data_IF_954401137772
#
_entry.id   IF_954401137772
#
_cell.length_a   1.000
_cell.length_b   1.000
_cell.length_c   1.000
_cell.angle_alpha   90.00
_cell.angle_beta   90.00
_cell.angle_gamma   90.00
#
_symmetry.space_group_name_H-M   'P 1'
#
loop_
_entity.id
_entity.type
_entity.pdbx_description
1 polymer ?
#
# COMPACT_ATOMS: atom_id res chain seq x y z
N UNK A 1 -9.93 25.29 15.24
CA UNK A 1 -10.69 25.36 14.14
C UNK A 1 -12.53 24.61 14.01
N UNK A 2 -12.74 23.54 14.60
CA UNK A 2 -13.89 22.77 14.88
C UNK A 2 -14.85 23.62 15.64
N UNK A 3 -13.78 24.42 17.09
CA UNK A 3 -14.07 25.02 18.27
C UNK A 3 -15.20 25.93 17.54
N UNK A 4 -15.07 26.80 16.65
CA UNK A 4 -15.24 28.13 16.23
C UNK A 4 -16.35 27.81 14.89
N UNK A 5 -16.40 26.55 14.35
CA UNK A 5 -17.65 26.32 13.53
C UNK A 5 -18.60 25.88 14.33
N UNK A 6 -18.47 25.14 15.14
CA UNK A 6 -19.46 24.94 16.26
C UNK A 6 -20.03 26.29 16.99
N UNK A 7 -19.28 27.14 17.09
CA UNK A 7 -19.57 28.31 17.69
C UNK A 7 -20.45 29.22 17.01
N UNK A 8 -19.83 29.29 15.22
CA UNK A 8 -20.51 30.07 14.42
C UNK A 8 -22.22 29.09 14.24
N UNK A 9 -22.08 27.76 13.97
CA UNK A 9 -23.28 27.05 14.31
C UNK A 9 -24.10 27.22 15.08
N UNK A 10 -23.45 27.16 16.39
CA UNK A 10 -24.49 27.57 17.55
C UNK A 10 -25.32 28.92 17.60
N UNK A 11 -24.36 29.95 16.79
CA UNK A 11 -24.65 31.27 16.68
C UNK A 11 -26.12 31.22 15.72
N UNK A 12 -26.01 30.86 14.86
CA UNK A 12 -26.82 30.84 13.63
C UNK A 12 -28.03 30.16 14.23
N UNK A 13 -27.87 28.72 14.79
CA UNK A 13 -29.23 27.92 15.04
C UNK A 13 -30.01 28.46 16.72
N UNK A 14 -28.91 29.58 17.36
CA UNK A 14 -29.95 30.28 18.42
C UNK A 14 -30.62 31.78 18.11
N UNK A 15 -30.08 32.04 16.80
CA UNK A 15 -30.42 33.56 16.42
C UNK A 15 -31.79 33.52 15.21
N UNK A 16 -32.84 32.26 15.52
CA UNK A 16 -34.14 33.00 15.35
C UNK A 16 -34.89 33.51 15.63
N UNK A 17 -34.55 34.17 16.68
CA UNK A 17 -35.54 35.38 17.47
C UNK A 17 -35.37 36.38 17.52
N UNK A 18 -34.62 37.43 16.53
CA UNK A 18 -33.99 38.45 16.59
C UNK A 18 -34.89 39.10 15.25
N UNK A 19 -35.63 39.86 15.70
CA UNK A 19 -36.89 40.79 14.99
C UNK A 19 -36.78 42.52 14.89
N UNK A 20 -36.59 43.09 14.13
CA UNK A 20 -35.42 44.57 14.26
C UNK A 20 -34.35 44.74 13.74
N UNK A 21 -33.95 45.67 14.34
CA UNK A 21 -32.67 46.40 14.12
C UNK A 21 -31.89 45.23 13.80
N UNK A 22 -31.42 44.27 14.24
CA UNK A 22 -30.96 42.86 14.11
C UNK A 22 -30.68 42.65 12.34
N UNK A 23 -31.37 42.82 11.86
CA UNK A 23 -31.14 42.58 10.08
C UNK A 23 -30.01 43.11 9.67
N UNK A 24 -28.99 43.92 10.04
CA UNK A 24 -27.77 44.42 10.22
C UNK A 24 -26.83 43.10 10.87
N UNK A 25 -27.32 42.52 12.02
CA UNK A 25 -26.49 41.37 12.59
C UNK A 25 -26.65 40.19 11.82
N UNK A 26 -27.93 39.84 11.54
CA UNK A 26 -27.77 38.59 10.10
C UNK A 26 -27.59 38.79 9.05
N UNK A 27 -27.19 39.98 8.60
CA UNK A 27 -26.41 40.45 7.38
C UNK A 27 -24.63 40.39 7.17
N UNK A 28 -24.03 40.68 8.68
CA UNK A 28 -23.33 40.35 9.17
C UNK A 28 -23.24 39.19 9.22
N UNK A 29 -23.18 38.36 9.70
CA UNK A 29 -23.32 36.87 9.97
C UNK A 29 -23.44 35.87 8.67
N UNK A 30 -24.25 36.39 7.76
CA UNK A 30 -24.52 35.74 6.81
C UNK A 30 -22.98 36.05 5.74
N UNK A 31 -22.92 37.31 5.99
CA UNK A 31 -21.29 37.35 5.08
C UNK A 31 -20.30 37.01 5.08
N UNK A 32 -20.11 36.67 6.96
CA UNK A 32 -19.25 36.58 7.95
C UNK A 32 -18.97 34.40 6.98
N UNK A 33 -20.28 33.96 7.03
CA UNK A 33 -20.49 32.69 6.59
C UNK A 33 -19.97 32.29 5.37
N UNK A 34 -20.16 33.70 4.51
CA UNK A 34 -19.94 33.25 3.10
C UNK A 34 -18.29 33.44 2.66
N UNK A 35 -17.76 34.36 3.25
CA UNK A 35 -15.91 34.46 3.96
C UNK A 35 -15.06 33.16 4.11
N UNK A 36 -16.11 33.11 5.31
CA UNK A 36 -15.61 31.65 6.01
C UNK A 36 -15.23 30.08 4.90
N UNK A 37 -16.60 30.32 4.55
CA UNK A 37 -16.74 28.99 3.26
C UNK A 37 -15.74 29.03 2.35
N UNK A 38 -15.34 30.44 1.52
CA UNK A 38 -14.45 30.98 0.60
C UNK A 38 -13.18 30.49 0.88
N UNK A 39 -12.78 30.71 2.24
CA UNK A 39 -11.44 30.57 3.13
C UNK A 39 -11.55 29.22 2.67
N UNK A 40 -12.39 28.16 3.68
CA UNK A 40 -12.42 26.79 3.48
C UNK A 40 -12.15 26.28 2.14
N UNK A 41 -12.79 27.02 1.00
CA UNK A 41 -12.71 26.35 -0.71
C UNK A 41 -11.14 26.63 -1.00
N UNK A 42 -10.59 27.44 -0.28
CA UNK A 42 -9.10 27.75 -0.67
C UNK A 42 -7.99 27.08 -0.04
N UNK A 43 -8.76 26.57 1.28
CA UNK A 43 -7.68 25.70 2.08
C UNK A 43 -7.80 24.26 1.25
N UNK A 44 -9.46 23.88 0.75
CA UNK A 44 -9.36 22.41 0.15
C UNK A 44 -8.53 22.24 -0.85
N UNK A 45 -8.37 23.22 -1.92
CA UNK A 45 -7.47 23.30 -3.25
C UNK A 45 -6.31 23.43 -2.98
N UNK A 46 -5.43 24.24 -2.29
CA UNK A 46 -4.10 24.01 -1.31
C UNK A 46 -3.80 22.65 -0.58
N UNK A 47 -4.70 21.99 0.53
CA UNK A 47 -4.70 20.56 0.43
C UNK A 47 -4.65 19.75 -0.50
N UNK A 48 -5.24 19.61 -1.13
CA UNK A 48 -5.49 18.88 -2.75
C UNK A 48 -3.98 19.52 -3.25
N UNK A 49 -3.35 20.17 -3.64
CA UNK A 49 -1.65 20.87 -4.41
C UNK A 49 -1.09 20.18 -3.58
N UNK A 50 -0.77 20.16 -2.43
CA UNK A 50 0.39 19.76 -1.54
C UNK A 50 -0.11 18.09 -1.27
N UNK A 51 -0.98 17.20 -1.75
CA UNK A 51 -1.02 16.14 -1.76
C UNK A 51 -0.66 15.82 -3.31
N UNK A 52 -0.78 16.13 -4.29
CA UNK A 52 -0.66 16.17 -5.77
C UNK A 52 0.78 16.48 -5.80
N UNK A 53 1.42 17.22 -4.89
CA UNK A 53 2.95 17.90 -5.74
C UNK A 53 3.95 17.06 -4.67
N UNK A 54 3.49 17.31 -3.22
CA UNK A 54 4.47 16.96 -2.21
C UNK A 54 4.15 14.98 -1.87
N UNK A 55 3.05 14.71 -2.44
CA UNK A 55 2.71 13.31 -2.19
C UNK A 55 2.60 12.91 -0.87
N UNK A 56 1.87 13.84 -0.20
CA UNK A 56 1.46 14.06 1.33
C UNK A 56 0.00 13.60 1.21
N UNK A 57 -0.13 11.85 1.79
CA UNK A 57 -1.70 11.33 1.41
C UNK A 57 -2.28 11.99 3.04
N UNK A 58 -1.55 13.04 3.81
CA UNK A 58 -2.36 13.16 5.25
C UNK A 58 -3.47 14.40 4.97
N UNK A 59 -3.24 15.11 3.53
CA UNK A 59 -3.93 15.95 3.49
C UNK A 59 -5.52 15.56 3.42
N UNK A 60 -5.69 14.25 3.00
CA UNK A 60 -7.40 13.81 3.00
C UNK A 60 -7.56 14.12 4.22
N UNK A 61 -6.86 14.57 5.18
CA UNK A 61 -8.01 14.46 6.66
C UNK A 61 -8.49 15.91 6.60
N UNK A 62 -7.48 16.80 6.29
CA UNK A 62 -8.21 18.58 5.76
C UNK A 62 -9.14 18.55 4.63
N UNK A 63 -8.82 17.48 3.51
CA UNK A 63 -9.99 17.72 2.73
C UNK A 63 -11.63 17.14 2.93
N UNK A 64 -11.24 16.00 4.11
CA UNK A 64 -12.48 15.46 4.08
C UNK A 64 -13.34 15.96 5.12
N UNK A 65 -12.36 16.67 5.91
CA UNK A 65 -13.32 17.74 7.17
C UNK A 65 -13.71 18.63 6.89
N UNK A 66 -12.97 19.91 5.78
CA UNK A 66 -13.54 20.99 4.49
C UNK A 66 -14.94 20.39 4.19
N UNK A 67 -14.85 19.20 3.45
CA UNK A 67 -16.24 18.66 2.94
C UNK A 67 -17.41 18.39 3.19
N UNK A 68 -16.87 17.91 5.08
CA UNK A 68 -17.97 17.28 5.68
C UNK A 68 -19.08 18.84 6.33
N UNK A 69 -17.52 19.55 6.68
CA UNK A 69 -17.80 21.28 7.32
C UNK A 69 -19.15 21.89 6.66
N UNK A 70 -18.52 21.78 4.75
CA UNK A 70 -19.59 22.43 3.90
C UNK A 70 -20.92 21.94 3.67
N UNK A 71 -20.65 20.63 3.62
CA UNK A 71 -22.47 19.32 3.57
C UNK A 71 -23.59 20.43 4.40
N UNK A 72 -22.57 20.61 6.20
CA UNK A 72 -23.26 20.84 7.20
C UNK A 72 -23.98 21.72 6.79
N UNK A 73 -23.88 22.64 6.28
CA UNK A 73 -23.97 23.95 5.91
C UNK A 73 -24.51 24.37 4.55
N UNK A 74 -25.06 23.22 4.34
CA UNK A 74 -26.15 23.20 2.49
C UNK A 74 -25.59 23.78 1.59
N UNK A 75 -23.91 23.40 1.58
CA UNK A 75 -22.93 24.34 0.63
C UNK A 75 -22.26 22.94 -0.09
N UNK A 76 -23.18 22.00 -0.36
CA UNK A 76 -22.73 20.74 -1.25
C UNK A 76 -22.24 22.09 -3.04
N UNK A 77 -21.27 20.62 -3.20
CA UNK A 77 -20.85 21.60 -4.65
C UNK A 77 -20.02 22.66 -4.63
N UNK A 78 -19.73 23.00 -3.45
CA UNK A 78 -18.71 24.22 -3.65
C UNK A 78 -17.38 23.46 -3.46
N UNK A 79 -17.11 22.50 -3.06
CA UNK A 79 -15.88 21.81 -3.21
C UNK A 79 -15.77 20.52 -4.04
N UNK A 80 -14.99 20.12 -5.14
CA UNK A 80 -15.05 19.06 -5.93
C UNK A 80 -14.28 17.53 -5.02
N UNK A 81 -15.58 17.11 -4.65
CA UNK A 81 -15.45 15.90 -3.75
C UNK A 81 -14.82 14.82 -4.22
N UNK A 82 -13.98 14.44 -5.89
CA UNK A 82 -13.61 13.63 -6.18
C UNK A 82 -12.08 14.08 -6.30
N UNK A 83 -11.91 15.08 -5.56
CA UNK A 83 -10.08 15.40 -5.02
C UNK A 83 -10.00 14.14 -3.98
N UNK A 84 -10.65 13.90 -3.02
CA UNK A 84 -10.34 13.14 -1.61
C UNK A 84 -9.73 11.63 -2.46
N UNK A 85 -10.81 11.28 -2.86
CA UNK A 85 -10.07 9.78 -3.86
C UNK A 85 -9.12 9.73 -4.28
N UNK A 86 -8.72 10.98 -5.32
CA UNK A 86 -7.45 10.71 -6.51
C UNK A 86 -6.31 11.27 -5.28
N UNK A 87 -6.34 11.63 -4.22
CA UNK A 87 -5.17 11.58 -3.02
C UNK A 87 -5.15 10.04 -2.43
N UNK A 88 -5.98 9.12 -2.57
CA UNK A 88 -6.00 7.90 -1.24
C UNK A 88 -5.89 6.64 -2.74
N UNK A 89 -5.07 7.16 -3.77
CA UNK A 89 -4.19 6.16 -4.95
C UNK A 89 -2.94 5.66 -4.40
N UNK A 90 -2.56 4.95 -4.13
CA UNK A 90 -1.09 4.20 -3.78
C UNK A 90 -0.83 2.93 -4.73
N UNK A 91 0.61 2.94 -4.65
CA UNK A 91 1.29 2.12 -5.37
C UNK A 91 2.73 1.08 -4.55
N UNK A 92 1.74 -0.38 -4.24
CA UNK A 92 2.56 -1.50 -3.84
C UNK A 92 3.62 -1.88 -4.34
N UNK A 93 4.97 -2.09 -4.55
CA UNK A 93 6.26 -2.45 -5.01
C UNK A 93 6.24 -3.76 -3.82
N UNK A 94 6.53 -5.35 -4.36
CA UNK A 94 7.06 -6.36 -3.71
C UNK A 94 8.16 -7.00 -4.41
N UNK A 95 9.15 -6.62 -3.93
CA UNK A 95 10.68 -7.75 -4.71
C UNK A 95 11.29 -9.00 -3.23
N UNK A 96 11.08 -9.99 -4.15
CA UNK A 96 11.10 -11.24 -3.00
C UNK A 96 12.50 -11.82 -3.67
N UNK A 97 13.66 -12.43 -3.19
CA UNK A 97 14.83 -12.82 -3.74
C UNK A 97 14.72 -13.75 -2.61
N UNK A 98 15.30 -14.89 -2.90
CA UNK A 98 15.48 -16.28 -2.21
C UNK A 98 16.50 -16.93 -2.71
N UNK A 99 17.91 -16.95 -2.23
CA UNK A 99 19.30 -17.93 -2.97
C UNK A 99 19.28 -18.93 -1.81
N UNK A 100 19.05 -20.62 -2.47
CA UNK A 100 19.59 -21.17 -1.83
C UNK A 100 20.91 -21.82 -1.35
N UNK A 101 21.22 -22.02 -0.50
CA UNK A 101 22.33 -22.31 0.14
C UNK A 101 22.89 -24.04 -0.35
N UNK A 102 24.14 -24.45 -0.67
CA UNK A 102 24.62 -25.48 -0.15
C UNK A 102 24.55 -26.25 1.10
N UNK A 103 23.99 -27.69 0.95
CA UNK A 103 23.99 -28.48 1.93
C UNK A 103 24.76 -28.30 3.02
N UNK A 104 24.30 -27.88 4.42
CA UNK A 104 25.49 -27.97 5.63
C UNK A 104 26.84 -29.53 5.14
N UNK A 105 27.62 -28.93 5.10
CA UNK A 105 29.14 -29.88 5.30
C UNK A 105 29.29 -30.58 3.70
N UNK A 106 28.77 -29.78 2.61
CA UNK A 106 30.08 -29.51 1.35
C UNK A 106 30.09 -30.83 0.60
N UNK A 107 29.53 -31.79 0.27
CA UNK A 107 29.92 -33.37 -0.01
C UNK A 107 28.95 -33.63 -0.41
N UNK A 108 29.40 -32.72 -2.32
CA UNK A 108 28.54 -33.00 -3.79
C UNK A 108 28.44 -32.25 -4.60
N UNK A 109 27.94 -32.06 -5.74
CA UNK A 109 27.47 -31.00 -6.14
C UNK A 109 26.25 -30.81 -6.21
N UNK A 110 25.92 -29.68 -5.55
CA UNK A 110 24.45 -29.15 -5.04
C UNK A 110 23.84 -28.07 -6.26
N UNK A 111 22.30 -28.81 -6.76
CA UNK A 111 21.67 -27.66 -6.66
C UNK A 111 20.75 -26.62 -6.18
N UNK A 112 21.38 -25.63 -6.70
CA UNK A 112 21.20 -24.33 -5.86
C UNK A 112 20.52 -23.41 -6.90
N UNK A 113 19.41 -22.75 -6.32
CA UNK A 113 18.55 -21.67 -6.97
C UNK A 113 18.32 -20.44 -6.67
N UNK A 114 18.25 -19.53 -7.47
CA UNK A 114 18.00 -18.28 -7.16
C UNK A 114 16.51 -17.82 -7.79
N UNK A 115 15.94 -17.55 -6.71
CA UNK A 115 14.36 -16.84 -7.43
C UNK A 115 14.50 -15.63 -6.92
N UNK A 116 13.92 -14.92 -7.63
CA UNK A 116 13.74 -13.31 -7.41
C UNK A 116 12.34 -13.37 -7.98
N UNK A 117 11.51 -12.95 -7.57
CA UNK A 117 9.64 -12.58 -7.68
C UNK A 117 9.37 -11.05 -7.57
N UNK A 118 8.56 -10.74 -8.32
CA UNK A 118 8.41 -9.32 -8.24
C UNK A 118 7.34 -8.74 -8.83
N UNK A 119 6.23 -8.29 -8.15
CA UNK A 119 4.72 -7.64 -8.32
C UNK A 119 4.71 -6.01 -8.18
N UNK A 120 3.86 -5.10 -9.08
CA UNK A 120 3.55 -3.89 -8.68
C UNK A 120 2.20 -3.96 -8.96
N UNK A 121 1.42 -3.42 -7.40
CA UNK A 121 -0.10 -3.89 -7.67
C UNK A 121 -0.52 -2.50 -7.19
N UNK A 122 -0.95 -1.63 -8.25
CA UNK A 122 -2.22 -0.36 -7.82
C UNK A 122 -3.11 -0.42 -6.79
N UNK A 123 -3.29 0.07 -6.02
CA UNK A 123 -4.00 0.01 -4.60
C UNK A 123 -4.92 1.02 -4.45
N UNK A 124 -6.27 0.70 -5.09
CA UNK A 124 -7.49 2.34 -4.53
C UNK A 124 -7.81 1.71 -3.26
N UNK A 125 -8.29 3.08 -2.50
CA UNK A 125 -8.63 2.97 -1.04
C UNK A 125 -10.47 2.31 -1.35
N UNK A 126 -10.21 1.21 -0.81
CA UNK A 126 -12.27 0.82 -0.25
C UNK A 126 -12.53 1.82 0.50
N UNK A 127 -12.18 1.54 1.80
CA UNK A 127 -12.99 2.13 2.92
C UNK A 127 -12.38 1.99 4.15
N UNK A 128 -12.31 3.20 4.94
CA UNK A 128 -11.65 3.46 6.60
C UNK A 128 -11.74 2.10 7.01
N UNK A 129 -12.31 1.29 7.44
CA UNK A 129 -12.24 0.13 8.09
C UNK A 129 -11.55 -1.05 7.23
N UNK A 130 -10.99 -0.87 5.57
CA UNK A 130 -10.28 -2.00 5.24
C UNK A 130 -9.21 -1.43 4.34
N UNK A 131 -9.10 0.29 4.14
CA UNK A 131 -8.30 0.41 3.21
C UNK A 131 -7.87 0.56 1.91
N UNK A 132 -7.04 0.67 1.37
CA UNK A 132 -6.50 0.68 0.02
C UNK A 132 -6.07 -1.14 -0.33
N UNK A 133 -6.86 -1.29 -1.03
CA UNK A 133 -6.37 -2.99 -1.72
C UNK A 133 -6.21 -2.63 -3.02
N UNK A 134 -5.57 -4.10 -3.86
CA UNK A 134 -5.57 -4.25 -5.64
C UNK A 134 -4.66 -5.20 -5.47
N UNK A 135 -4.96 -5.95 -6.56
CA UNK A 135 -4.44 -7.22 -6.96
C UNK A 135 -3.16 -6.41 -8.41
N UNK A 136 -2.25 -7.42 -8.49
CA UNK A 136 -1.30 -7.22 -9.65
C UNK A 136 -0.55 -8.01 -10.08
N UNK A 137 0.01 -8.49 -11.30
CA UNK A 137 0.99 -9.38 -11.32
C UNK A 137 1.97 -10.25 -10.86
N UNK A 138 2.10 -11.06 -10.59
CA UNK A 138 3.60 -11.60 -9.44
C UNK A 138 4.34 -12.34 -10.66
N UNK A 139 5.28 -12.07 -10.91
CA UNK A 139 6.52 -12.69 -12.19
C UNK A 139 7.46 -13.17 -11.65
N UNK A 140 8.09 -13.52 -11.83
CA UNK A 140 9.53 -14.13 -12.14
C UNK A 140 10.53 -12.96 -12.53
N UNK A 141 11.28 -12.04 -11.97
CA UNK A 141 12.39 -11.24 -12.10
C UNK A 141 13.94 -11.88 -13.07
N UNK A 142 14.02 -12.81 -11.89
CA UNK A 142 14.97 -13.69 -12.45
C UNK A 142 14.85 -15.15 -12.16
N UNK A 143 15.45 -16.19 -12.48
CA UNK A 143 15.21 -17.39 -12.52
C UNK A 143 16.59 -17.85 -12.50
N UNK A 144 17.44 -18.60 -11.53
CA UNK A 144 18.90 -18.87 -11.91
C UNK A 144 19.07 -20.13 -11.08
N UNK A 145 20.13 -21.22 -11.86
CA UNK A 145 20.58 -22.31 -11.43
C UNK A 145 22.00 -22.46 -11.30
N UNK A 146 22.20 -22.65 -10.19
CA UNK A 146 24.30 -23.13 -10.53
C UNK A 146 24.11 -24.68 -9.92
N UNK A 147 24.49 -25.65 -10.34
CA UNK A 147 25.06 -26.75 -10.13
C UNK A 147 26.29 -27.61 -10.92
N UNK A 148 26.51 -28.52 -10.90
CA UNK A 148 27.10 -29.30 -11.71
C UNK A 148 26.87 -29.13 -13.11
N UNK A 149 27.86 -29.55 -14.05
CA UNK A 149 27.75 -29.85 -15.40
C UNK A 149 27.10 -31.38 -15.54
N UNK A 150 26.22 -31.34 -16.32
CA UNK A 150 25.57 -32.89 -16.83
C UNK A 150 25.88 -33.12 -18.11
N UNK A 151 26.74 -32.91 -19.00
CA UNK A 151 26.75 -33.38 -20.70
C UNK A 151 26.78 -34.80 -20.26
N UNK A 152 25.84 -35.50 -21.85
CA UNK A 152 26.05 -34.27 -22.52
C UNK A 152 23.95 -33.54 -22.52
N UNK A 153 23.47 -33.41 -21.18
CA UNK A 153 21.92 -33.08 -21.01
C UNK A 153 22.39 -31.21 -20.89
N UNK A 154 21.52 -30.63 -21.01
CA UNK A 154 21.76 -29.40 -20.64
C UNK A 154 19.83 -28.76 -19.41
N UNK A 155 20.77 -28.00 -18.37
CA UNK A 155 19.60 -27.79 -17.62
C UNK A 155 18.84 -27.03 -18.28
N UNK A 156 17.69 -25.90 -18.09
CA UNK A 156 17.26 -25.10 -18.13
C UNK A 156 15.88 -24.38 -16.95
N UNK A 157 15.87 -23.23 -16.24
CA UNK A 157 14.78 -22.83 -15.68
C UNK A 157 13.85 -21.78 -16.40
N UNK A 158 12.89 -22.44 -15.93
CA UNK A 158 11.36 -21.19 -16.13
C UNK A 158 10.63 -20.69 -15.19
N UNK A 159 10.29 -19.66 -15.20
CA UNK A 159 9.11 -19.22 -14.21
C UNK A 159 7.83 -18.82 -14.89
N UNK A 160 6.37 -19.42 -14.13
CA UNK A 160 5.27 -18.42 -14.44
C UNK A 160 4.70 -17.77 -13.55
N UNK A 161 3.70 -17.07 -13.87
CA UNK A 161 2.71 -16.17 -13.59
C UNK A 161 2.50 -16.55 -12.72
N UNK A 162 1.54 -15.57 -11.11
CA UNK A 162 0.51 -15.60 -10.34
C UNK A 162 -0.15 -14.21 -10.63
N UNK A 163 -0.86 -14.10 -9.05
CA UNK A 163 -1.47 -12.81 -9.18
C UNK A 163 -0.75 -12.51 -7.31
N UNK A 164 -0.56 -11.72 -7.45
CA UNK A 164 -0.21 -11.24 -5.95
C UNK A 164 -1.69 -10.39 -5.42
N UNK A 165 -2.33 -10.31 -4.29
CA UNK A 165 -3.18 -9.64 -3.78
C UNK A 165 -2.75 -8.91 -2.32
N UNK A 166 -3.76 -7.84 -2.61
CA UNK A 166 -3.65 -6.81 -1.34
C UNK A 166 -4.88 -7.11 -0.61
N UNK A 167 -5.16 -7.37 0.54
CA UNK A 167 -6.57 -7.85 1.15
C UNK A 167 -6.88 -6.95 1.79
N UNK A 168 -6.30 -6.30 2.76
CA UNK A 168 -6.17 -4.58 3.51
C UNK A 168 -5.38 -4.60 3.92
N UNK A 169 -4.96 -2.89 4.35
CA UNK A 169 -4.56 -2.04 4.52
C UNK A 169 -4.65 -1.30 5.31
N UNK A 170 -4.08 -0.93 6.61
CA UNK A 170 -4.15 0.03 7.49
C UNK A 170 -3.21 1.46 7.54
N UNK A 171 -4.06 2.04 6.87
CA UNK A 171 -2.83 3.73 6.79
C UNK A 171 -2.77 4.61 7.91
N UNK A 172 -1.90 5.25 8.64
CA UNK A 172 -2.07 6.01 9.26
C UNK A 172 -1.93 7.94 8.38
N UNK A 173 -3.05 8.54 8.42
CA UNK A 173 -3.05 9.33 7.18
C UNK A 173 -2.60 10.58 8.55
N UNK A 174 -2.48 10.60 10.07
CA UNK A 174 -2.19 11.40 11.03
C UNK A 174 -0.55 11.54 11.02
N UNK A 175 0.52 11.19 10.19
CA UNK A 175 1.81 10.31 10.37
C UNK A 175 2.19 12.01 10.26
N UNK A 176 2.36 13.21 10.27
CA UNK A 176 2.59 14.18 10.12
C UNK A 176 2.11 15.31 10.86
N UNK A 177 0.93 15.11 11.60
CA UNK A 177 0.47 15.46 12.79
C UNK A 177 1.39 15.55 14.15
N UNK A 178 1.21 16.55 14.62
CA UNK A 178 1.54 16.64 15.73
C UNK A 178 0.66 16.90 17.28
N UNK A 179 0.69 15.35 17.58
CA UNK A 179 -0.39 15.20 18.73
C UNK A 179 -1.21 13.94 19.39
N UNK A 180 -1.06 13.46 18.03
CA UNK A 180 -1.98 11.61 17.82
C UNK A 180 -0.57 11.15 18.24
N UNK A 181 -0.46 9.78 18.78
CA UNK A 181 0.60 8.70 18.76
C UNK A 181 -0.05 7.76 17.57
N UNK A 182 1.10 7.58 16.81
CA UNK A 182 1.39 6.79 14.97
C UNK A 182 0.64 5.64 15.11
N UNK A 183 -0.81 5.83 14.70
CA UNK A 183 -1.58 4.12 14.29
C UNK A 183 -0.74 3.40 13.72
N UNK A 184 -0.25 1.87 14.11
CA UNK A 184 0.89 1.18 13.13
C UNK A 184 0.08 0.74 11.92
N UNK A 185 0.87 0.76 11.15
CA UNK A 185 0.05 0.93 9.66
C UNK A 185 0.52 -0.79 9.48
N UNK A 186 -0.03 -1.53 8.91
CA UNK A 186 -0.26 -3.25 8.71
C UNK A 186 -0.56 -3.39 7.34
N UNK A 187 -0.80 -4.27 7.06
CA UNK A 187 -1.04 -4.38 5.27
C UNK A 187 -0.98 -6.37 4.98
N UNK A 188 -2.38 -6.83 4.78
CA UNK A 188 -2.68 -8.17 4.68
C UNK A 188 -2.62 -8.73 3.27
N UNK A 189 -1.94 -9.11 2.92
CA UNK A 189 -1.53 -9.92 1.39
C UNK A 189 -1.85 -11.27 1.41
N UNK A 190 -2.02 -11.59 -0.44
CA UNK A 190 -1.75 -12.75 -0.41
C UNK A 190 -0.14 -12.49 -1.59
N UNK A 191 0.67 -13.02 -1.49
CA UNK A 191 1.84 -12.72 -2.57
C UNK A 191 1.73 -13.29 -3.88
N UNK A 192 0.81 -15.28 -3.60
CA UNK A 192 0.72 -16.09 -4.62
C UNK A 192 1.35 -16.66 -5.04
N UNK A 193 0.74 -17.88 -5.91
CA UNK A 193 1.92 -19.18 -5.97
C UNK A 193 2.88 -19.26 -7.61
N UNK A 194 3.90 -18.64 -7.43
CA UNK A 194 4.36 -18.58 -9.25
C UNK A 194 4.78 -20.02 -9.34
N UNK A 195 4.76 -20.87 -10.35
CA UNK A 195 5.27 -21.76 -10.45
C UNK A 195 6.96 -21.72 -11.06
N UNK A 196 7.88 -22.21 -10.64
CA UNK A 196 9.12 -22.84 -11.40
C UNK A 196 8.86 -24.23 -11.67
N UNK A 197 9.65 -24.06 -12.83
CA UNK A 197 10.49 -25.13 -13.67
C UNK A 197 11.64 -25.00 -14.22
N UNK A 198 11.80 -26.51 -14.14
CA UNK A 198 13.02 -26.88 -14.18
C UNK A 198 13.37 -27.85 -15.24
N UNK A 199 14.15 -28.01 -16.59
CA UNK A 199 13.66 -29.16 -17.15
C UNK A 199 15.48 -29.40 -17.97
N UNK A 200 15.24 -30.69 -17.63
CA UNK A 200 16.71 -31.25 -18.00
C UNK A 200 16.38 -31.80 -19.51
N UNK A 201 17.35 -31.23 -20.55
CA UNK A 201 16.88 -31.63 -21.65
C UNK A 201 17.89 -32.67 -22.42
N UNK A 202 18.11 -33.69 -22.53
CA UNK A 202 19.33 -35.08 -23.44
C UNK A 202 19.39 -35.03 -24.74
N UNK A 203 20.11 -35.50 -25.42
CA UNK A 203 20.19 -35.41 -26.38
C UNK A 203 19.24 -37.57 -27.01
N UNK A 204 18.24 -37.66 -27.54
CA UNK A 204 17.99 -39.26 -27.67
C UNK A 204 17.13 -39.38 -26.82
N UNK A 205 16.37 -38.01 -25.40
CA UNK A 205 15.85 -39.07 -24.61
C UNK A 205 14.80 -37.58 -24.21
N UNK A 206 13.38 -38.19 -24.07
CA UNK A 206 12.42 -37.47 -23.55
C UNK A 206 12.92 -36.08 -22.59
N UNK A 207 12.79 -34.96 -22.80
CA UNK A 207 12.88 -33.92 -21.24
C UNK A 207 12.55 -34.12 -20.10
N UNK A 208 12.99 -34.33 -19.07
CA UNK A 208 12.69 -34.34 -17.87
C UNK A 208 12.18 -33.19 -16.79
N UNK A 209 11.27 -32.73 -16.85
CA UNK A 209 10.52 -31.47 -16.19
C UNK A 209 9.80 -31.67 -14.66
N UNK A 210 10.76 -31.07 -13.97
CA UNK A 210 9.77 -30.79 -12.32
C UNK A 210 9.64 -29.63 -12.50
N UNK A 211 8.46 -29.58 -11.86
CA UNK A 211 7.43 -28.25 -11.82
C UNK A 211 7.00 -27.99 -10.68
N UNK A 212 7.22 -27.19 -9.92
CA UNK A 212 6.40 -26.59 -8.39
C UNK A 212 6.52 -25.22 -7.89
N UNK A 213 5.88 -24.81 -6.86
CA UNK A 213 5.70 -23.88 -6.32
C UNK A 213 6.24 -23.66 -5.07
N UNK A 214 7.78 -23.79 -6.16
CA UNK A 214 8.97 -24.18 -4.56
C UNK A 214 9.16 -22.59 -4.07
N UNK A 215 9.38 -21.19 -4.75
CA UNK A 215 9.76 -20.46 -4.24
C UNK A 215 8.20 -20.15 -2.85
N UNK A 216 7.46 -20.40 -3.35
CA UNK A 216 6.13 -20.25 -2.34
C UNK A 216 6.06 -20.98 -1.16
N UNK A 217 6.10 -22.23 -1.62
CA UNK A 217 5.54 -23.67 -0.46
C UNK A 217 6.68 -24.00 0.50
N UNK A 218 8.23 -24.20 -0.30
CA UNK A 218 9.22 -24.54 0.55
C UNK A 218 10.11 -23.09 1.15
N UNK A 219 9.95 -21.77 1.08
CA UNK A 219 10.74 -20.82 1.60
C UNK A 219 9.74 -20.36 1.74
N UNK A 220 9.55 -19.17 1.15
CA UNK A 220 8.41 -18.37 1.87
C UNK A 220 7.19 -18.20 2.92
N UNK A 221 6.58 -19.17 2.69
CA UNK A 221 5.70 -19.63 3.57
C UNK A 221 6.42 -20.38 5.22
N UNK A 222 8.07 -20.94 4.95
CA UNK A 222 8.42 -21.19 5.61
C UNK A 222 9.13 -19.81 6.85
N UNK A 223 9.66 -18.92 6.25
CA UNK A 223 10.32 -17.82 6.48
C UNK A 223 9.22 -16.89 7.45
N UNK A 224 7.88 -16.76 6.89
CA UNK A 224 7.18 -15.76 7.10
C UNK A 224 6.09 -16.72 7.84
N UNK A 225 6.13 -17.58 9.05
CA UNK A 225 5.07 -18.86 9.01
C UNK A 225 4.44 -18.21 10.44
N UNK A 226 5.59 -16.99 11.16
CA UNK A 226 4.71 -16.22 12.40
C UNK A 226 3.66 -14.97 12.00
N UNK A 227 4.56 -14.56 10.44
CA UNK A 227 3.12 -13.40 10.11
C UNK A 227 2.14 -13.86 9.42
N UNK A 228 1.83 -15.11 9.67
CA UNK A 228 0.03 -15.72 8.98
C UNK A 228 -0.88 -14.70 9.52
N UNK A 229 -1.71 -14.85 8.41
CA UNK A 229 -3.32 -14.22 8.32
C UNK A 229 -4.11 -14.59 7.38
N UNK A 230 -5.17 -14.80 7.68
CA UNK A 230 -6.04 -15.39 6.67
C UNK A 230 -5.28 -16.66 5.74
N UNK A 231 -5.53 -16.27 4.49
CA UNK A 231 -4.72 -17.32 3.36
C UNK A 231 -3.50 -16.49 2.78
N UNK A 232 -3.07 -15.94 4.04
CA UNK A 232 -1.91 -14.62 3.18
C UNK A 232 -0.73 -14.29 4.61
N UNK A 233 -0.39 -13.28 4.52
CA UNK A 233 0.91 -12.85 5.49
C UNK A 233 0.15 -11.31 6.14
N UNK A 234 0.78 -10.80 6.84
CA UNK A 234 0.53 -9.42 8.11
C UNK A 234 1.51 -8.87 7.74
N UNK A 235 2.18 -7.82 6.89
CA UNK A 235 3.09 -7.31 7.09
C UNK A 235 3.28 -5.77 8.21
N UNK A 236 3.53 -5.88 9.50
CA UNK A 236 3.34 -4.91 10.67
C UNK A 236 4.57 -4.23 10.64
N UNK A 237 5.30 -3.46 11.20
CA UNK A 237 6.71 -2.14 12.02
C UNK A 237 7.15 -1.86 10.32
N UNK A 238 6.39 -0.88 9.83
CA UNK A 238 6.47 -0.42 8.23
C UNK A 238 7.12 0.92 9.02
N UNK A 239 8.71 1.01 8.03
CA UNK A 239 9.52 2.00 8.13
C UNK A 239 8.82 3.10 7.10
N UNK A 240 8.41 4.41 8.34
CA UNK A 240 7.61 5.28 7.13
C UNK A 240 8.26 6.80 6.76
N UNK A 241 8.13 7.03 5.38
CA UNK A 241 8.94 8.06 5.39
C UNK A 241 7.90 8.99 4.47
N UNK A 242 8.64 10.24 3.89
CA UNK A 242 7.46 10.85 2.72
C UNK A 242 7.53 10.27 1.17
N UNK A 243 8.52 9.96 1.07
CA UNK A 243 9.02 9.31 0.03
C UNK A 243 9.97 7.96 0.02
N UNK A 244 9.75 6.88 -0.10
CA UNK A 244 8.21 6.17 -0.13
C UNK A 244 7.73 6.71 0.87
N UNK A 245 6.06 6.02 0.66
CA UNK A 245 5.65 6.44 1.98
C UNK A 245 5.58 5.77 3.38
N UNK A 246 6.01 4.30 2.80
CA UNK A 246 5.83 3.35 4.03
C UNK A 246 6.93 2.23 3.20
N UNK A 247 7.91 1.65 3.99
CA UNK A 247 8.81 0.59 3.38
C UNK A 247 9.00 -0.83 4.90
N UNK A 248 8.86 -1.87 4.31
CA UNK A 248 8.92 -3.18 4.91
C UNK A 248 9.90 -4.05 4.86
N UNK A 249 11.13 -4.18 4.95
CA UNK A 249 12.04 -5.13 4.54
C UNK A 249 12.08 -6.34 5.56
N UNK A 250 12.57 -7.66 4.99
CA UNK A 250 12.81 -8.47 5.53
C UNK A 250 13.83 -9.36 5.19
N UNK A 251 14.90 -10.01 6.42
CA UNK A 251 15.99 -10.38 5.83
C UNK A 251 15.97 -11.62 6.79
N UNK A 252 15.66 -12.85 5.80
CA UNK A 252 15.39 -13.61 6.61
C UNK A 252 16.76 -15.28 6.60
N UNK A 253 17.84 -15.31 6.89
CA UNK A 253 18.79 -16.36 7.15
C UNK A 253 18.64 -17.73 7.37
N UNK A 254 18.59 -18.90 6.75
CA UNK A 254 18.53 -19.99 7.15
C UNK A 254 19.34 -20.90 7.01
N UNK A 255 19.35 -22.16 7.12
CA UNK A 255 20.99 -23.35 6.98
C UNK A 255 20.75 -23.45 5.57
N UNK A 256 19.64 -23.43 5.17
CA UNK A 256 19.40 -23.94 3.60
C UNK A 256 19.14 -23.15 2.36
N UNK A 257 18.78 -21.79 2.81
CA UNK A 257 18.38 -20.31 2.15
C UNK A 257 18.73 -19.11 2.76
N UNK A 258 18.68 -18.08 2.08
CA UNK A 258 18.74 -16.45 2.46
C UNK A 258 17.28 -16.25 1.87
N UNK A 259 16.70 -15.07 3.01
CA UNK A 259 15.49 -14.04 1.84
C UNK A 259 15.91 -12.70 2.08
N UNK A 260 15.40 -12.07 1.13
CA UNK A 260 15.62 -10.71 0.98
C UNK A 260 14.28 -10.90 0.42
N UNK A 261 13.36 -9.87 1.09
CA UNK A 261 12.05 -9.44 0.67
C UNK A 261 11.69 -8.04 0.90
N UNK A 262 11.50 -6.90 0.22
CA UNK A 262 11.06 -5.55 0.31
C UNK A 262 9.75 -5.44 -0.28
N UNK A 263 9.22 -4.73 0.80
CA UNK A 263 8.02 -4.55 0.47
C UNK A 263 7.90 -2.72 0.21
N UNK A 264 7.16 -2.08 -0.84
CA UNK A 264 7.50 -0.44 -0.77
C UNK A 264 5.95 -0.13 -1.43
N UNK A 265 5.44 0.77 0.03
CA UNK A 265 4.56 1.43 -0.30
C UNK A 265 4.49 2.92 -1.07
N UNK A 266 4.15 3.74 -2.05
CA UNK A 266 4.06 4.68 -2.82
C UNK A 266 2.69 5.47 -2.49
N UNK A 267 3.20 6.78 -2.30
CA UNK A 267 1.35 7.37 -2.28
C UNK A 267 1.91 8.06 -4.17
N UNK A 268 0.90 7.97 -4.88
CA UNK A 268 0.58 7.95 -6.42
C UNK A 268 -0.73 8.47 -6.68
N UNK A 269 -0.94 10.22 -6.22
CA UNK A 269 -2.15 10.94 -6.25
C UNK A 269 -2.75 11.40 -7.92
N UNK A 270 -3.98 10.89 -8.14
CA UNK A 270 -4.23 11.67 -9.79
C UNK A 270 -4.56 12.42 -10.20
#
# INVERSE_FOLDING_TARGET
MKTFLFKVKWFRENVRTFTGPDAALVAAGNMYLGDTMRIFKGCYDEAFEECTDFKDPTQVEIMAWIWTAMQSEGKEGTVDSVKIPRCLTFELTFDSVIEELPPPGGQGPAFVFRHQVQAVVPLTFNSYDIGPMGNGELRYASLTYTGPSIAPCSPTTAGSNSVFQVVKTSLDFNLFESGSPPQPMTLEYDPGYPNFTFTVNCPEAPPIVLQQQRWRTQYYDNFHANERSGSGFLAKDWARSRVPYARKTYQRPSAFAVETTTLTLKHTPK
#
